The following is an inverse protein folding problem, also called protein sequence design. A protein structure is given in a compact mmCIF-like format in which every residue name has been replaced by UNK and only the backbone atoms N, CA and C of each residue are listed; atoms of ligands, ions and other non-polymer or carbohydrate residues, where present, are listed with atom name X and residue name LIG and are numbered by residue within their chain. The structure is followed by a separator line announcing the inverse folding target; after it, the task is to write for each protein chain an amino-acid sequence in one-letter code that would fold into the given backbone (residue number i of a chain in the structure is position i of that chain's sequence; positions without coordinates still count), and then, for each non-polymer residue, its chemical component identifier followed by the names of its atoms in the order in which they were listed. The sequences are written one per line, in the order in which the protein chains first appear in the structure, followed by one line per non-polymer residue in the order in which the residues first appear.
data_IF_747037692883
#
_entry.id   IF_747037692883
#
_cell.length_a   1.000
_cell.length_b   1.000
_cell.length_c   1.000
_cell.angle_alpha   90.00
_cell.angle_beta   90.00
_cell.angle_gamma   90.00
#
_symmetry.space_group_name_H-M   'P 1'
#
loop_
_entity.id
_entity.type
_entity.pdbx_description
1 polymer ?
#
# COMPACT_ATOMS: atom_id res chain seq x y z
N UNK A 1 12.63 11.07 -4.04
CA UNK A 1 12.20 9.71 -3.17
C UNK A 1 12.65 8.60 -4.01
N UNK A 2 13.27 7.54 -3.43
CA UNK A 2 13.35 6.13 -4.16
C UNK A 2 12.23 5.79 -3.73
N UNK A 3 11.88 4.85 -4.40
CA UNK A 3 10.47 3.91 -4.87
C UNK A 3 10.09 2.97 -4.14
N UNK A 4 11.28 2.58 -3.33
CA UNK A 4 11.26 1.39 -2.20
C UNK A 4 10.68 2.45 -0.61
N UNK A 5 11.42 3.61 -0.35
CA UNK A 5 11.06 4.60 0.60
C UNK A 5 9.46 4.62 0.87
N UNK A 6 9.52 5.56 -0.67
CA UNK A 6 7.67 5.82 -0.82
C UNK A 6 6.76 4.32 -0.40
N UNK A 7 7.12 2.87 -0.91
CA UNK A 7 6.33 2.14 -0.61
C UNK A 7 6.11 1.88 0.45
N UNK A 8 7.20 2.13 1.63
CA UNK A 8 7.16 1.65 2.99
C UNK A 8 6.50 2.55 3.41
N UNK A 9 6.71 4.32 2.92
CA UNK A 9 5.96 5.15 3.70
C UNK A 9 4.46 4.59 3.80
N UNK A 10 3.77 4.35 1.97
CA UNK A 10 2.49 4.40 2.18
C UNK A 10 2.13 3.45 3.00
N UNK A 11 2.88 2.31 3.08
CA UNK A 11 2.43 1.16 3.96
C UNK A 11 2.42 1.63 5.53
N UNK A 12 3.04 2.36 6.02
CA UNK A 12 2.97 3.09 7.14
C UNK A 12 2.06 3.96 7.82
N UNK A 13 1.71 4.47 6.69
CA UNK A 13 0.88 5.37 6.83
C UNK A 13 -0.56 4.50 6.65
N UNK A 14 -0.75 3.92 5.61
CA UNK A 14 -1.90 3.13 5.75
C UNK A 14 -2.44 2.07 7.08
N UNK A 15 -1.05 1.54 7.68
CA UNK A 15 -1.72 1.03 9.22
C UNK A 15 -2.03 2.66 9.90
N UNK A 16 -1.25 3.55 10.25
CA UNK A 16 -1.64 4.94 10.86
C UNK A 16 -3.16 4.63 10.80
N UNK A 17 -3.77 4.89 9.50
CA UNK A 17 -5.32 5.13 9.34
C UNK A 17 -5.78 3.82 10.03
N UNK A 18 -5.47 3.04 9.65
CA UNK A 18 -6.26 2.11 10.50
C UNK A 18 -6.58 1.74 12.01
N UNK A 19 -5.27 1.53 12.72
CA UNK A 19 -4.86 2.05 14.03
C UNK A 19 -6.14 3.39 14.53
N UNK A 20 -6.60 4.29 13.79
CA UNK A 20 -7.76 5.39 14.38
C UNK A 20 -9.43 4.62 13.63
N UNK A 21 -9.30 4.19 12.82
CA UNK A 21 -10.27 2.82 12.09
C UNK A 21 -10.82 4.32 10.96
N UNK A 22 -9.72 4.95 10.36
CA UNK A 22 -9.40 5.90 9.54
C UNK A 22 -9.90 4.94 7.90
N UNK A 23 -10.74 4.27 8.05
CA UNK A 23 -10.56 3.07 6.58
C UNK A 23 -10.69 4.01 5.36
N UNK A 24 -11.24 5.03 5.27
CA UNK A 24 -11.09 5.30 3.81
C UNK A 24 -9.57 6.39 3.30
N UNK A 25 -9.09 6.15 4.42
CA UNK A 25 -7.98 7.22 4.21
C UNK A 25 -6.66 6.06 4.02
N UNK A 26 -7.05 5.13 4.94
CA UNK A 26 -6.02 3.71 4.70
C UNK A 26 -6.49 3.12 3.39
N UNK A 27 -7.42 3.36 2.83
CA UNK A 27 -7.51 2.23 1.23
C UNK A 27 -6.72 3.31 0.57
N UNK A 28 -6.61 4.80 0.06
CA UNK A 28 -6.23 5.50 -0.07
C UNK A 28 -4.81 5.15 -0.13
N UNK A 29 -4.13 4.94 0.98
CA UNK A 29 -2.77 4.87 1.16
C UNK A 29 -2.09 3.60 0.31
N UNK A 30 -2.98 2.48 0.75
CA UNK A 30 -3.18 1.27 0.19
C UNK A 30 -3.13 1.35 -1.48
N UNK A 31 -3.92 1.81 -2.09
CA UNK A 31 -3.84 2.47 -3.82
C UNK A 31 -2.77 2.69 -4.14
N UNK A 32 -1.64 3.75 -3.23
CA UNK A 32 -0.77 4.01 -3.58
C UNK A 32 0.48 3.33 -3.12
N UNK A 33 0.30 2.58 -2.35
CA UNK A 33 1.56 1.46 -1.59
C UNK A 33 1.09 0.23 -2.87
N UNK A 34 0.12 0.01 -3.58
CA UNK A 34 -0.15 -1.34 -4.48
C UNK A 34 0.46 -0.74 -5.36
N UNK A 35 0.53 0.64 -6.35
CA UNK A 35 0.96 0.99 -7.53
C UNK A 35 2.54 1.23 -7.44
N UNK A 36 3.36 1.32 -5.99
CA UNK A 36 4.18 1.30 -5.64
C UNK A 36 4.79 0.17 -5.97
N UNK A 37 4.22 -1.27 -5.30
CA UNK A 37 4.69 -2.26 -5.01
C UNK A 37 4.68 -3.10 -6.51
N UNK A 38 3.31 -2.59 -7.18
CA UNK A 38 3.66 -3.25 -9.00
C UNK A 38 4.58 -2.55 -9.37
N UNK A 39 5.26 -1.34 -9.58
CA UNK A 39 6.16 -0.30 -10.07
C UNK A 39 7.75 -1.37 -9.71
N UNK A 40 7.88 -2.10 -8.95
CA UNK A 40 9.12 -2.41 -7.70
C UNK A 40 8.67 -3.85 -8.03
N UNK A 41 7.78 -4.57 -9.24
CA UNK A 41 8.14 -5.72 -9.20
C UNK A 41 7.42 -6.69 -8.07
N UNK A 42 6.70 -5.90 -7.33
CA UNK A 42 6.30 -6.60 -5.98
C UNK A 42 5.04 -7.27 -6.25
N UNK A 43 4.58 -7.99 -6.82
CA UNK A 43 3.39 -8.87 -7.20
C UNK A 43 2.77 -9.26 -6.17
N UNK A 44 2.98 -10.01 -5.38
CA UNK A 44 2.42 -10.78 -4.21
C UNK A 44 1.58 -9.46 -3.24
N UNK A 45 2.83 -8.38 -3.22
CA UNK A 45 2.52 -7.64 -2.02
C UNK A 45 1.36 -6.34 -2.92
N UNK A 46 1.71 -6.39 -3.84
CA UNK A 46 0.73 -5.22 -4.75
C UNK A 46 -0.89 -5.96 -4.97
N UNK A 47 -0.75 -6.96 -5.07
CA UNK A 47 -2.20 -8.07 -5.08
C UNK A 47 -2.90 -8.11 -3.44
N UNK A 48 -2.41 -8.07 -2.52
CA UNK A 48 -2.59 -8.17 -1.20
C UNK A 48 -3.14 -7.21 -0.84
N UNK A 49 -2.40 -5.60 -1.24
CA UNK A 49 -2.83 -4.31 -1.21
C UNK A 49 -4.12 -4.04 -1.17
N UNK A 50 -4.24 -4.37 -2.85
CA UNK A 50 -5.71 -4.91 -3.43
C UNK A 50 -7.08 -5.15 -2.95
N UNK A 51 -6.28 -6.56 -2.57
CA UNK A 51 -7.54 -7.85 -1.46
C UNK A 51 -8.01 -6.76 -0.21
N UNK A 52 -7.53 -6.27 0.68
CA UNK A 52 -7.12 -5.38 2.08
C UNK A 52 -8.38 -4.24 1.12
N UNK A 53 -8.08 -3.58 0.17
CA UNK A 53 -9.56 -2.48 -0.03
C UNK A 53 -10.45 -2.90 -0.20
N UNK A 54 -10.37 -4.38 -1.20
CA UNK A 54 -11.92 -4.65 -1.57
C UNK A 54 -13.00 -5.37 -0.54
N UNK A 55 -11.98 -5.80 0.42
CA UNK A 55 -12.14 -6.28 1.52
C UNK A 55 -13.61 -5.37 2.52
N UNK A 56 -12.77 -4.03 2.48
CA UNK A 56 -13.40 -2.93 2.89
C UNK A 56 -14.52 -2.59 1.84
N UNK A 57 -13.82 -2.13 0.89
CA UNK A 57 -15.27 -1.27 0.14
C UNK A 57 -15.04 -2.00 -1.20
N UNK A 58 -15.99 -3.02 -1.06
CA UNK A 58 -16.79 -3.90 -2.33
C UNK A 58 -16.84 -3.28 -3.43
N UNK A 59 -17.33 -1.58 -3.00
CA UNK A 59 -17.56 -0.98 -4.89
C UNK A 59 -16.10 -0.01 -4.82
N UNK A 60 -15.13 -0.87 -4.70
CA UNK A 60 -13.90 0.23 -5.12
C UNK A 60 -13.65 -0.37 -6.78
N UNK A 61 -13.67 1.11 -7.33
CA UNK A 61 -13.06 0.80 -8.38
C UNK A 61 -12.14 0.07 -9.19
N UNK A 62 -11.40 -0.38 -8.53
CA UNK A 62 -10.33 -2.08 -7.75
C UNK A 62 -11.26 -3.38 -8.16
N UNK A 63 -12.09 -2.93 -8.10
CA UNK A 63 -12.95 -4.61 -8.46
C UNK A 63 -13.01 -4.56 -10.19
N UNK A 64 -13.52 -3.54 -10.42
CA UNK A 64 -13.38 -3.90 -11.91
C UNK A 64 -12.74 -4.16 -12.91
N UNK A 65 -11.46 -4.54 -12.30
CA UNK A 65 -9.85 -4.85 -12.80
C UNK A 65 -9.82 -5.97 -12.49
N UNK A 66 -9.21 -7.21 -13.04
CA UNK A 66 -8.89 -8.87 -12.64
C UNK A 66 -7.51 -8.58 -11.93
N UNK A 67 -7.00 -7.72 -11.72
CA UNK A 67 -5.99 -7.70 -11.13
C UNK A 67 -5.59 -5.86 -11.00
N UNK A 68 -4.36 -5.72 -10.23
CA UNK A 68 -3.45 -4.27 -10.05
C UNK A 68 -2.87 -4.25 -10.94
N UNK A 69 -2.62 -5.11 -11.52
CA UNK A 69 -1.38 -4.55 -13.12
C UNK A 69 -2.58 -4.61 -14.04
N UNK A 70 -3.58 -5.12 -14.58
CA UNK A 70 -5.05 -4.56 -15.47
C UNK A 70 -5.44 -2.90 -15.11
N UNK A 71 -5.60 -2.44 -13.82
CA UNK A 71 -5.94 -1.32 -13.49
C UNK A 71 -4.91 -0.59 -13.66
N UNK A 72 -3.49 -0.41 -13.77
CA UNK A 72 -2.46 0.20 -14.10
C UNK A 72 -2.91 0.40 -15.39
N UNK A 73 -3.01 -0.17 -16.27
CA UNK A 73 -2.69 0.18 -17.76
C UNK A 73 -3.78 0.34 -18.27
N UNK A 74 -4.62 0.76 -17.37
CA UNK A 74 -5.80 1.93 -18.22
C UNK A 74 -6.44 3.44 -17.71
N UNK A 75 -5.73 3.88 -18.42
CA UNK A 75 -6.18 5.76 -17.84
C UNK A 75 -7.06 6.21 -17.48
N UNK A 76 -7.96 5.63 -17.03
CA UNK A 76 -8.52 6.25 -16.24
C UNK A 76 -8.60 5.81 -14.74
N UNK A 77 -7.62 4.56 -14.77
CA UNK A 77 -7.17 4.48 -13.15
C UNK A 77 -5.95 5.52 -12.71
N UNK A 78 -5.31 5.45 -13.91
CA UNK A 78 -4.33 6.55 -13.81
C UNK A 78 -4.31 8.17 -13.76
N UNK A 79 -6.08 8.44 -13.98
CA UNK A 79 -6.32 9.81 -13.57
C UNK A 79 -6.52 9.47 -12.14
N UNK A 80 -7.49 8.76 -11.43
CA UNK A 80 -7.87 8.24 -10.21
C UNK A 80 -6.49 8.76 -9.41
N UNK A 81 -5.45 7.64 -9.88
CA UNK A 81 -3.74 7.59 -9.13
C UNK A 81 -3.60 9.30 -9.23
N UNK A 82 -3.53 9.67 -10.03
CA UNK A 82 -3.13 11.21 -9.74
C UNK A 82 -3.92 12.41 -8.75
N UNK A 83 -5.05 12.09 -8.60
CA UNK A 83 -5.85 12.96 -8.16
C UNK A 83 -5.68 12.32 -6.10
N UNK A 84 -5.26 10.69 -6.34
CA UNK A 84 -5.23 10.32 -4.30
C UNK A 84 -3.74 11.08 -4.66
N UNK A 85 -2.66 10.90 -5.86
CA UNK A 85 -1.61 11.23 -5.51
C UNK A 85 -1.59 13.18 -4.67
N UNK A 86 -2.43 13.88 -5.31
CA UNK A 86 -2.42 15.26 -4.80
C UNK A 86 -3.06 15.18 -3.42
N UNK A 87 -3.68 14.35 -2.91
CA UNK A 87 -4.36 14.90 -1.80
C UNK A 87 -3.40 13.83 -0.56
N UNK A 88 -2.74 12.68 -1.08
CA UNK A 88 -2.04 12.40 0.00
C UNK A 88 -0.39 11.95 -1.06
N UNK A 89 0.31 12.72 -1.00
CA UNK A 89 1.73 12.94 -1.34
C UNK A 89 2.54 12.39 -0.38
N UNK A 90 3.85 11.39 -0.86
CA UNK A 90 4.52 10.71 0.17
C UNK A 90 5.46 11.81 1.42
N UNK A 91 5.30 12.90 0.55
CA UNK A 91 5.43 13.95 2.13
C UNK A 91 4.64 14.22 3.28
N UNK A 92 3.14 14.39 2.33
CA UNK A 92 1.88 14.13 3.13
C UNK A 92 1.40 12.93 4.09
N UNK A 93 1.39 11.77 3.68
CA UNK A 93 2.09 10.86 4.25
C UNK A 93 2.76 10.15 4.98
N UNK A 94 4.00 11.22 5.22
CA UNK A 94 5.32 11.15 6.27
C UNK A 94 4.66 11.90 7.51
N UNK A 95 3.99 12.79 7.08
CA UNK A 95 3.46 14.02 8.04
C UNK A 95 1.64 13.63 8.80
N UNK A 96 1.64 12.55 8.42
CA UNK A 96 0.02 12.03 8.66
C UNK A 96 0.70 10.95 9.73
N UNK A 97 1.93 10.09 9.78
CA UNK A 97 2.35 9.21 10.79
C UNK A 97 2.95 10.12 11.37
N UNK A 98 3.36 11.28 11.82
CA UNK A 98 3.91 11.87 13.15
C UNK A 98 2.38 12.11 13.30
N UNK A 99 1.35 12.93 12.53
CA UNK A 99 0.21 13.61 13.23
C UNK A 99 -0.42 12.57 14.39
N UNK A 100 -0.79 11.22 13.47
CA UNK A 100 -1.61 10.09 14.22
C UNK A 100 -0.62 9.98 15.37
N UNK A 101 0.54 9.83 15.54
CA UNK A 101 1.69 9.11 16.37
C UNK A 101 2.02 7.77 16.13
N UNK A 102 1.96 7.22 15.08
CA UNK A 102 1.81 6.07 14.87
C UNK A 102 3.76 5.14 15.61
N UNK A 103 3.32 4.29 15.34
CA UNK A 103 4.95 3.60 16.05
C UNK A 103 4.79 2.55 15.17
N UNK A 104 6.06 2.44 13.84
CA UNK A 104 6.40 0.75 13.55
C UNK A 104 7.63 0.71 13.92
N UNK A 105 7.79 -0.88 15.30
CA UNK A 105 8.51 -1.20 15.70
C UNK A 105 9.71 -1.69 14.70
N UNK A 106 9.24 -2.12 13.16
CA UNK A 106 9.75 -2.72 12.33
C UNK A 106 11.04 -2.27 11.99
N UNK A 107 12.54 -3.06 11.98
CA UNK A 107 13.29 -2.54 11.55
C UNK A 107 13.96 -3.21 9.96
N UNK A 108 14.24 -2.84 8.92
CA UNK A 108 15.15 -3.21 7.88
C UNK A 108 15.65 -4.00 7.97
N UNK A 109 16.82 -3.93 9.27
CA UNK A 109 18.09 -4.28 9.49
C UNK A 109 17.82 -6.15 10.10
N UNK A 110 16.31 -6.34 10.37
CA UNK A 110 15.80 -7.66 10.91
C UNK A 110 15.60 -8.54 10.19
N UNK A 111 15.40 -7.95 8.64
CA UNK A 111 14.80 -8.75 7.75
C UNK A 111 15.87 -8.87 6.47
N UNK A 112 15.73 -10.13 5.49
CA UNK A 112 17.35 -10.18 4.62
C UNK A 112 16.77 -9.73 2.95
N UNK A 113 15.36 -9.21 2.75
CA UNK A 113 14.98 -9.00 1.82
C UNK A 113 14.03 -7.65 1.87
N UNK A 114 13.67 -6.98 0.88
CA UNK A 114 12.67 -5.93 0.82
C UNK A 114 11.20 -6.36 1.06
N UNK A 115 11.32 -7.61 0.31
CA UNK A 115 9.80 -8.06 0.53
C UNK A 115 9.38 -8.56 1.79
N UNK A 116 10.23 -9.06 2.62
CA UNK A 116 9.72 -9.31 4.02
C UNK A 116 9.49 -8.43 4.66
N UNK A 117 10.70 -7.06 4.66
CA UNK A 117 10.51 -6.20 5.31
C UNK A 117 9.29 -5.87 5.34
N UNK A 118 8.73 -5.46 3.90
CA UNK A 118 7.56 -4.80 3.70
C UNK A 118 6.39 -5.09 4.24
N UNK A 119 6.22 -6.78 4.08
CA UNK A 119 5.08 -7.30 4.64
C UNK A 119 5.11 -7.39 6.05
N UNK A 120 6.55 -7.28 6.59
CA UNK A 120 6.73 -7.63 8.05
C UNK A 120 5.96 -5.74 8.80
N UNK A 121 6.14 -4.53 7.83
CA UNK A 121 5.58 -3.63 8.03
C UNK A 121 3.67 -3.75 8.31
N UNK A 122 3.28 -4.46 6.96
CA UNK A 122 1.71 -4.74 7.31
C UNK A 122 1.89 -5.73 8.01
N UNK A 123 2.43 -6.18 9.44
CA UNK A 123 2.22 -7.17 10.19
C UNK A 123 1.59 -8.79 9.39
N UNK A 124 2.37 -9.04 8.19
CA UNK A 124 2.06 -10.05 7.68
C UNK A 124 3.40 -10.99 7.53
N UNK A 125 3.20 -12.26 7.05
CA UNK A 125 4.31 -12.79 6.71
C UNK A 125 4.57 -13.15 5.13
N UNK A 126 5.86 -12.41 4.30
CA UNK A 126 6.03 -12.25 2.96
C UNK A 126 5.85 -13.86 2.40
N UNK A 127 5.85 -14.94 3.28
CA UNK A 127 6.27 -16.43 2.33
C UNK A 127 4.55 -16.37 2.48
N UNK A 128 3.70 -16.39 3.38
CA UNK A 128 1.97 -15.86 3.64
C UNK A 128 1.44 -15.10 2.12
N UNK A 129 2.11 -13.96 2.50
CA UNK A 129 1.67 -13.26 0.59
C UNK A 129 2.30 -14.14 -0.53
N UNK A 130 3.34 -14.51 -0.41
CA UNK A 130 3.84 -14.80 -1.63
C UNK A 130 3.04 -16.79 -2.31
N UNK A 131 2.65 -17.03 -1.69
CA UNK A 131 1.79 -18.16 -1.49
C UNK A 131 0.36 -17.92 -1.78
N UNK A 132 -0.37 -17.00 -1.70
CA UNK A 132 -1.56 -16.72 -1.36
C UNK A 132 -1.84 -15.80 -3.07
N UNK A 133 -1.03 -14.64 -2.86
CA UNK A 133 -0.66 -13.80 -3.96
C UNK A 133 -0.08 -13.62 -5.12
N UNK A 134 0.82 -14.49 -4.81
CA UNK A 134 1.77 -15.13 -6.24
C UNK A 134 1.46 -15.82 -6.86
#
# INVERSE_FOLDING_TARGET
MAPFNELIIYLRVAQAFKARLQMSDRDRALVMAATCAAALKMKPLAEFCRQLILQNNQGHMLRNYPSLFAAIEDPDFGVYLKQVRRKLSPEQAESQILLLRYRCDVKPSDYKTKSEYAAAVMGVDSKWIKDHFG
#
